data_IF_693315993588
#
_entry.id   IF_693315993588
#
_cell.length_a   1.000
_cell.length_b   1.000
_cell.length_c   1.000
_cell.angle_alpha   90.00
_cell.angle_beta   90.00
_cell.angle_gamma   90.00
#
_symmetry.space_group_name_H-M   'P 1'
#
loop_
_entity.id
_entity.type
_entity.pdbx_description
1 polymer ?
#
# COMPACT_ATOMS: atom_id res chain seq x y z
N UNK A 1 40.16 -3.28 5.05
CA UNK A 1 39.58 -3.60 6.68
C UNK A 1 38.47 -3.41 6.39
N UNK A 2 37.66 -4.88 6.36
CA UNK A 2 36.33 -5.55 6.28
C UNK A 2 36.03 -5.19 7.81
N UNK A 3 34.79 -4.02 7.89
CA UNK A 3 33.72 -4.02 9.28
C UNK A 3 32.99 -5.28 9.19
N UNK A 4 33.38 -6.66 9.69
CA UNK A 4 32.75 -7.46 9.94
C UNK A 4 31.50 -7.15 10.66
N UNK A 5 30.15 -6.74 9.79
CA UNK A 5 28.51 -6.90 10.99
C UNK A 5 28.43 -8.06 10.84
N UNK A 6 28.74 -8.36 12.37
CA UNK A 6 27.89 -9.40 13.07
C UNK A 6 26.54 -9.26 12.40
N UNK A 7 26.15 -10.53 12.04
CA UNK A 7 24.55 -10.69 11.26
C UNK A 7 24.30 -10.80 12.80
N UNK A 8 23.42 -9.25 12.65
CA UNK A 8 22.18 -9.05 13.92
C UNK A 8 20.90 -9.83 13.98
N UNK A 9 20.63 -10.03 15.07
CA UNK A 9 19.15 -10.79 14.55
C UNK A 9 17.96 -10.44 13.91
N UNK A 10 17.44 -11.06 12.75
CA UNK A 10 16.79 -10.85 11.75
C UNK A 10 15.51 -9.74 12.47
N UNK A 11 14.92 -10.08 13.52
CA UNK A 11 14.07 -9.10 14.46
C UNK A 11 14.38 -7.97 14.30
N UNK A 12 16.29 -7.83 14.98
CA UNK A 12 16.88 -6.39 14.93
C UNK A 12 16.65 -5.67 13.81
N UNK A 13 17.13 -6.25 12.59
CA UNK A 13 16.84 -5.83 11.23
C UNK A 13 15.63 -5.06 10.97
N UNK A 14 14.28 -6.02 10.98
CA UNK A 14 13.06 -5.56 11.11
C UNK A 14 12.88 -4.30 11.66
N UNK A 15 13.26 -4.24 13.14
CA UNK A 15 12.81 -2.62 13.35
C UNK A 15 13.55 -1.74 12.93
N UNK A 16 14.51 -1.76 12.44
CA UNK A 16 15.67 -0.79 11.96
C UNK A 16 14.78 -0.79 10.35
N UNK A 17 14.62 -1.69 9.77
CA UNK A 17 14.49 -1.14 8.34
C UNK A 17 13.17 -0.30 8.60
N UNK A 18 12.47 -1.03 9.40
CA UNK A 18 10.81 -0.66 9.67
C UNK A 18 10.79 0.78 9.86
N UNK A 19 11.68 1.57 10.84
CA UNK A 19 11.81 2.22 11.37
C UNK A 19 12.09 3.41 10.19
N UNK A 20 12.97 3.36 9.43
CA UNK A 20 13.30 3.91 8.35
C UNK A 20 12.50 4.10 7.36
N UNK A 21 11.65 3.38 7.15
CA UNK A 21 10.69 3.31 5.81
C UNK A 21 9.81 4.13 6.90
N UNK A 22 9.11 4.01 8.58
CA UNK A 22 7.91 4.93 8.71
C UNK A 22 8.29 5.94 8.92
N UNK A 23 10.22 6.41 9.03
CA UNK A 23 10.07 7.95 8.61
C UNK A 23 9.95 8.52 7.62
N UNK A 24 10.34 7.53 6.63
CA UNK A 24 9.69 7.90 4.95
C UNK A 24 8.32 8.01 4.80
N UNK A 25 7.39 7.19 5.19
CA UNK A 25 5.91 7.48 5.47
C UNK A 25 5.11 8.47 5.88
N UNK A 26 6.01 8.77 6.97
CA UNK A 26 5.82 10.43 7.59
C UNK A 26 5.89 11.50 6.57
N UNK A 27 6.97 11.45 6.10
CA UNK A 27 7.33 12.30 4.82
C UNK A 27 6.12 12.32 3.65
N UNK A 28 6.27 11.65 3.16
CA UNK A 28 5.24 10.69 1.90
C UNK A 28 3.73 11.63 2.32
N UNK A 29 2.92 11.34 3.62
CA UNK A 29 1.82 11.97 3.78
C UNK A 29 1.98 13.29 4.07
N UNK A 30 2.97 13.35 4.88
CA UNK A 30 2.98 15.29 5.03
C UNK A 30 2.85 16.02 3.64
N UNK A 31 3.84 15.40 2.74
CA UNK A 31 4.21 15.90 1.76
C UNK A 31 2.92 15.65 0.60
N UNK A 32 1.88 14.87 1.07
CA UNK A 32 0.89 14.35 0.23
C UNK A 32 -0.37 15.68 0.27
N UNK A 33 -0.59 15.94 1.21
CA UNK A 33 -1.09 16.98 1.70
C UNK A 33 -0.51 18.63 1.32
N UNK A 34 0.45 18.76 1.32
CA UNK A 34 1.19 19.99 0.93
C UNK A 34 1.24 20.26 -0.75
N UNK A 35 1.46 18.74 -1.37
CA UNK A 35 1.42 18.96 -2.80
C UNK A 35 -0.09 19.55 -2.46
N UNK A 36 -1.34 19.15 -2.74
CA UNK A 36 -2.42 19.13 -3.40
C UNK A 36 -2.64 20.31 -2.94
N UNK A 37 -2.59 21.01 -1.69
CA UNK A 37 -2.22 22.73 -1.34
C UNK A 37 -2.07 23.19 -1.96
N UNK A 38 -0.48 23.02 -2.00
CA UNK A 38 0.07 23.78 -2.62
C UNK A 38 -0.44 23.98 -4.54
N UNK A 39 -0.93 22.86 -5.46
CA UNK A 39 -1.20 22.58 -6.57
C UNK A 39 -2.06 24.21 -6.68
N UNK A 40 -3.47 24.06 -5.69
CA UNK A 40 -4.31 24.93 -5.66
C UNK A 40 -4.00 26.63 -5.35
N UNK A 41 -2.89 26.43 -4.30
CA UNK A 41 -2.63 27.94 -4.09
C UNK A 41 -1.92 28.45 -5.70
N UNK A 42 -1.55 27.70 -5.81
CA UNK A 42 -0.31 27.84 -7.27
C UNK A 42 -1.30 28.37 -8.22
N UNK A 43 -2.40 27.73 -8.91
CA UNK A 43 -3.11 27.75 -9.55
C UNK A 43 -4.54 27.99 -9.67
N UNK A 44 -4.86 28.01 -8.52
CA UNK A 44 -6.30 28.27 -8.03
C UNK A 44 -7.65 27.43 -8.79
N UNK A 45 -7.07 26.29 -9.17
CA UNK A 45 -7.65 25.42 -9.96
C UNK A 45 -7.82 24.08 -9.62
N UNK A 46 -8.99 23.68 -9.45
CA UNK A 46 -9.04 22.41 -8.59
C UNK A 46 -8.97 21.10 -9.80
N UNK A 47 -9.40 21.68 -11.08
CA UNK A 47 -9.06 20.77 -12.51
C UNK A 47 -7.46 20.44 -12.01
N UNK A 48 -6.61 21.52 -11.92
CA UNK A 48 -4.95 20.95 -12.57
C UNK A 48 -4.57 20.39 -10.76
N UNK A 49 -5.25 20.43 -9.61
CA UNK A 49 -4.94 19.24 -8.62
C UNK A 49 -5.19 18.48 -9.24
N UNK A 50 -6.38 18.09 -9.61
CA UNK A 50 -6.80 16.72 -10.04
C UNK A 50 -6.00 16.01 -11.40
N UNK A 51 -4.97 16.67 -12.26
CA UNK A 51 -4.76 15.94 -13.24
C UNK A 51 -3.64 15.97 -12.40
N UNK A 52 -2.80 17.16 -11.65
CA UNK A 52 -1.71 16.23 -10.67
C UNK A 52 -1.54 14.93 -9.69
N UNK A 53 -2.90 14.77 -9.70
CA UNK A 53 -2.84 14.08 -8.43
C UNK A 53 -2.99 12.31 -9.98
N UNK A 54 -3.78 12.45 -10.47
CA UNK A 54 -3.64 11.62 -11.94
C UNK A 54 -1.69 11.34 -12.21
N UNK A 55 -1.34 12.39 -12.75
CA UNK A 55 -0.14 12.28 -13.37
C UNK A 55 0.97 11.17 -11.49
N UNK A 56 0.38 11.46 -10.46
CA UNK A 56 1.76 10.96 -9.58
C UNK A 56 0.63 8.83 -9.57
N UNK A 57 -0.46 9.19 -9.98
CA UNK A 57 -1.06 7.52 -10.06
C UNK A 57 -0.75 6.56 -11.39
N UNK A 58 -0.33 7.97 -12.09
CA UNK A 58 -0.16 7.29 -13.66
C UNK A 58 1.30 6.89 -13.33
N UNK A 59 2.55 7.91 -12.86
CA UNK A 59 3.74 7.28 -12.15
C UNK A 59 3.72 6.02 -11.51
N UNK A 60 3.04 5.82 -10.91
CA UNK A 60 2.62 4.58 -10.14
C UNK A 60 2.06 3.36 -10.74
N UNK A 61 1.11 3.21 -11.66
CA UNK A 61 0.88 2.15 -12.12
C UNK A 61 2.07 1.59 -13.36
N UNK A 62 2.72 2.51 -13.66
CA UNK A 62 3.37 2.32 -15.32
C UNK A 62 4.73 1.48 -14.00
N UNK A 63 5.42 2.12 -13.29
CA UNK A 63 6.19 1.22 -12.55
C UNK A 63 6.24 0.48 -11.67
N UNK A 64 4.61 -0.05 -10.92
CA UNK A 64 3.97 -0.63 -10.59
C UNK A 64 4.62 -1.85 -11.29
N UNK A 65 4.07 -2.31 -12.13
CA UNK A 65 4.38 -3.18 -13.11
C UNK A 65 5.95 -3.38 -13.76
N UNK A 66 6.50 -2.59 -14.02
CA UNK A 66 8.23 -2.25 -14.25
C UNK A 66 9.05 -2.73 -13.52
N UNK A 67 8.84 -1.68 -11.87
CA UNK A 67 9.18 -2.35 -10.37
C UNK A 67 9.34 -3.98 -10.38
N UNK A 68 8.32 -4.89 -10.82
CA UNK A 68 8.72 -6.30 -10.66
C UNK A 68 9.62 -7.02 -11.41
N UNK A 69 9.65 -6.28 -12.66
CA UNK A 69 11.09 -7.57 -13.65
C UNK A 69 12.24 -6.38 -13.15
N UNK A 70 12.70 -5.39 -12.91
CA UNK A 70 13.50 -4.22 -12.40
C UNK A 70 13.81 -5.32 -11.10
N UNK A 71 13.06 -5.84 -10.14
CA UNK A 71 13.33 -6.70 -8.70
C UNK A 71 13.25 -7.48 -9.31
N UNK A 72 13.82 -8.47 -10.13
CA UNK A 72 14.04 -9.72 -10.58
C UNK A 72 15.39 -9.55 -11.33
N UNK A 73 15.86 -8.50 -12.19
CA UNK A 73 16.84 -8.51 -12.67
C UNK A 73 18.10 -7.49 -12.05
N UNK A 74 17.62 -6.34 -11.36
CA UNK A 74 18.58 -5.77 -10.26
C UNK A 74 18.61 -6.17 -8.82
N UNK A 75 19.52 -5.97 -7.96
CA UNK A 75 19.55 -6.25 -6.53
C UNK A 75 18.31 -5.09 -5.72
N UNK A 76 17.51 -5.69 -4.94
CA UNK A 76 16.48 -5.19 -4.41
C UNK A 76 16.97 -3.74 -3.61
N UNK A 77 17.83 -4.18 -2.84
CA UNK A 77 17.93 -3.17 -1.84
C UNK A 77 18.79 -1.95 -2.52
N UNK A 78 19.51 -2.14 -3.73
CA UNK A 78 20.38 -1.28 -4.61
C UNK A 78 18.65 0.03 -5.15
N UNK A 79 17.85 -0.82 -5.63
CA UNK A 79 16.51 -0.17 -6.28
C UNK A 79 15.95 0.13 -5.05
N UNK A 80 15.73 0.01 -3.74
CA UNK A 80 15.06 0.25 -2.69
C UNK A 80 15.63 1.96 -2.09
N UNK A 81 16.97 1.63 -2.56
CA UNK A 81 18.34 2.90 -1.64
C UNK A 81 18.01 3.93 -3.48
N UNK A 82 18.12 3.71 -4.28
CA UNK A 82 17.70 4.52 -5.43
C UNK A 82 16.75 5.62 -5.85
N UNK A 83 15.35 4.43 -5.46
CA UNK A 83 14.46 5.15 -5.10
C UNK A 83 14.07 6.37 -3.94
N UNK A 84 14.77 6.00 -3.10
CA UNK A 84 14.96 7.25 -2.06
C UNK A 84 15.68 8.30 -2.18
N UNK A 85 16.81 8.12 -3.37
CA UNK A 85 17.71 9.58 -3.63
C UNK A 85 17.09 9.85 -4.41
N UNK A 86 16.31 9.18 -6.01
CA UNK A 86 15.80 9.99 -6.90
C UNK A 86 14.66 10.81 -6.68
N UNK A 87 13.63 10.30 -5.20
CA UNK A 87 13.09 11.18 -4.83
C UNK A 87 13.56 12.54 -3.87
N UNK A 88 14.35 11.77 -3.03
CA UNK A 88 14.85 12.96 -2.06
C UNK A 88 15.32 14.03 -3.60
N UNK A 89 16.36 14.03 -4.34
CA UNK A 89 16.47 14.68 -5.43
C UNK A 89 15.60 15.66 -6.15
N UNK A 90 14.64 14.85 -6.34
CA UNK A 90 13.60 15.79 -7.12
C UNK A 90 12.93 16.34 -6.17
N UNK A 91 12.63 16.45 -5.03
CA UNK A 91 12.27 17.12 -3.82
C UNK A 91 13.04 18.69 -3.69
N UNK A 92 14.25 18.16 -3.70
CA UNK A 92 15.01 19.29 -3.32
C UNK A 92 15.35 19.98 -4.57
N UNK A 93 15.11 19.52 -5.82
CA UNK A 93 15.55 20.27 -7.02
C UNK A 93 13.74 21.95 -7.19
N UNK A 94 12.70 20.93 -6.71
CA UNK A 94 11.88 21.56 -6.25
C UNK A 94 11.92 22.59 -5.28
N UNK A 95 12.21 22.38 -4.44
CA UNK A 95 12.72 23.53 -3.26
C UNK A 95 13.43 24.54 -4.07
N UNK A 96 15.08 24.06 -4.23
CA UNK A 96 15.48 25.26 -5.09
C UNK A 96 15.08 25.82 -6.16
N UNK A 97 13.85 25.68 -6.92
CA UNK A 97 13.56 26.25 -8.23
C UNK A 97 12.81 27.39 -7.80
N UNK A 98 13.27 28.49 -8.90
CA UNK A 98 12.39 29.82 -8.92
C UNK A 98 11.21 29.72 -9.15
N UNK A 99 10.32 30.59 -8.62
CA UNK A 99 8.85 30.71 -8.86
C UNK A 99 8.50 30.07 -10.10
N UNK A 100 8.82 30.84 -11.23
CA UNK A 100 8.48 30.50 -12.78
C UNK A 100 8.95 28.78 -12.97
N UNK A 101 9.39 28.05 -12.18
CA UNK A 101 9.35 26.95 -12.73
C UNK A 101 8.97 25.64 -11.88
N UNK A 102 8.41 26.44 -10.41
CA UNK A 102 7.79 25.77 -9.68
C UNK A 102 6.48 24.44 -9.93
N UNK A 103 5.57 25.08 -10.89
CA UNK A 103 4.57 24.56 -11.49
C UNK A 103 5.00 22.73 -12.09
N UNK A 104 6.08 23.31 -13.02
CA UNK A 104 6.06 22.07 -14.10
C UNK A 104 6.86 21.13 -12.99
N UNK A 105 8.01 22.12 -11.98
CA UNK A 105 9.16 20.59 -11.41
C UNK A 105 8.37 20.27 -10.30
N UNK A 106 7.06 20.37 -10.09
CA UNK A 106 5.61 19.98 -9.43
C UNK A 106 5.86 18.59 -10.48
N UNK A 107 4.81 18.76 -11.31
CA UNK A 107 4.46 17.96 -11.95
C UNK A 107 5.48 16.82 -12.06
N UNK A 108 6.62 16.71 -12.70
CA UNK A 108 7.16 15.97 -12.53
C UNK A 108 8.18 15.35 -11.51
N UNK A 109 7.87 16.30 -10.19
CA UNK A 109 8.47 15.18 -9.31
C UNK A 109 7.38 14.53 -8.78
N UNK A 110 5.76 15.00 -8.82
CA UNK A 110 4.87 14.35 -8.43
C UNK A 110 5.12 12.86 -9.32
N UNK A 111 4.60 12.90 -10.81
CA UNK A 111 5.28 11.75 -11.38
C UNK A 111 6.68 10.46 -10.59
N UNK A 112 7.91 10.84 -10.59
CA UNK A 112 8.66 10.75 -9.53
C UNK A 112 8.87 9.84 -8.69
N UNK A 113 7.79 10.76 -7.68
CA UNK A 113 7.37 9.94 -6.14
C UNK A 113 6.45 8.83 -6.23
N UNK A 114 5.33 9.44 -7.20
CA UNK A 114 4.60 7.66 -7.37
C UNK A 114 5.51 6.70 -8.16
N UNK A 115 6.62 6.91 -8.94
CA UNK A 115 7.29 5.99 -9.85
C UNK A 115 8.05 5.66 -8.75
N UNK A 116 8.92 5.93 -8.25
CA UNK A 116 9.62 5.42 -7.49
C UNK A 116 9.54 5.06 -6.11
N UNK A 117 8.22 5.25 -5.57
CA UNK A 117 7.83 4.81 -4.47
C UNK A 117 7.02 3.74 -4.58
N UNK A 118 6.58 3.07 -5.86
CA UNK A 118 6.11 1.86 -6.55
C UNK A 118 7.11 1.04 -6.18
N UNK A 119 8.53 1.23 -7.28
CA UNK A 119 9.56 0.41 -7.18
C UNK A 119 10.28 -0.29 -5.71
N UNK A 120 9.92 0.85 -4.96
CA UNK A 120 10.28 0.64 -3.39
C UNK A 120 9.46 0.10 -2.65
N UNK A 121 8.48 -0.05 -3.05
CA UNK A 121 8.05 -1.03 -2.18
C UNK A 121 7.06 -2.15 -2.86
N UNK A 122 7.21 -2.17 -3.65
CA UNK A 122 7.46 -3.89 -4.42
C UNK A 122 9.01 -4.44 -4.06
N UNK A 123 10.21 -3.82 -4.50
CA UNK A 123 11.18 -4.53 -3.49
C UNK A 123 11.11 -4.16 -2.29
N UNK A 124 10.79 -3.88 -1.57
CA UNK A 124 10.69 -3.94 -0.42
C UNK A 124 9.67 -5.46 0.48
N UNK A 125 8.47 -5.49 0.00
CA UNK A 125 7.36 -6.79 -0.12
C UNK A 125 7.75 -7.71 -0.92
N UNK A 126 8.50 -7.69 -1.79
CA UNK A 126 8.85 -9.20 -2.37
C UNK A 126 10.69 -9.65 -1.56
N UNK A 127 11.09 -8.93 -0.86
CA UNK A 127 12.51 -9.27 0.12
C UNK A 127 12.17 -9.49 1.30
N UNK A 128 11.09 -8.84 2.26
CA UNK A 128 10.41 -9.57 3.66
C UNK A 128 10.53 -11.20 3.27
N UNK A 129 10.30 -11.58 2.90
CA UNK A 129 10.71 -12.79 2.98
C UNK A 129 12.29 -13.71 3.14
N UNK A 130 12.97 -13.15 2.29
CA UNK A 130 14.62 -13.22 2.59
C UNK A 130 15.35 -12.45 3.17
N UNK A 131 14.69 -11.49 3.96
CA UNK A 131 15.38 -10.87 4.56
C UNK A 131 15.17 -11.35 6.35
N UNK A 132 14.02 -11.61 6.32
CA UNK A 132 13.48 -12.17 7.77
C UNK A 132 13.03 -13.76 7.45
N UNK A 133 12.82 -14.33 6.71
CA UNK A 133 12.87 -16.16 7.58
C UNK A 133 10.70 -15.84 6.75
N UNK A 134 10.72 -16.78 6.25
CA UNK A 134 9.11 -17.38 5.97
C UNK A 134 8.33 -17.07 7.04
N UNK A 135 8.89 -17.48 8.53
CA UNK A 135 8.20 -17.66 9.20
C UNK A 135 7.92 -16.06 10.41
N UNK A 136 8.94 -14.63 10.07
CA UNK A 136 8.32 -13.53 10.16
C UNK A 136 7.77 -13.03 8.95
N UNK A 137 7.21 -13.36 7.90
CA UNK A 137 6.58 -12.50 7.42
C UNK A 137 5.45 -11.48 7.99
N UNK A 138 4.28 -12.30 8.29
CA UNK A 138 3.04 -11.54 9.29
C UNK A 138 3.69 -10.77 10.27
N UNK A 139 4.43 -11.18 11.00
CA UNK A 139 5.07 -9.80 11.78
C UNK A 139 5.96 -8.68 11.24
N UNK A 140 6.64 -8.89 10.27
CA UNK A 140 7.33 -7.98 9.15
C UNK A 140 6.08 -7.00 8.88
N UNK A 141 5.06 -7.87 8.36
CA UNK A 141 4.07 -6.76 7.39
C UNK A 141 3.47 -5.50 8.53
N UNK A 142 2.91 -6.94 9.58
CA UNK A 142 2.37 -6.11 10.52
C UNK A 142 3.25 -5.24 10.97
N UNK A 143 4.42 -4.86 11.69
CA UNK A 143 5.38 -4.02 11.88
C UNK A 143 5.12 -2.86 11.17
N UNK A 144 5.14 -3.04 9.67
CA UNK A 144 5.44 -1.95 8.35
C UNK A 144 4.42 -1.29 8.58
N UNK A 145 3.34 -1.96 8.11
CA UNK A 145 1.77 -1.69 8.22
C UNK A 145 1.46 -0.57 9.19
N UNK A 146 1.98 -0.88 10.66
CA UNK A 146 1.81 -0.25 11.88
C UNK A 146 2.31 0.78 11.34
N UNK A 147 3.83 1.29 10.91
CA UNK A 147 4.62 2.57 10.92
C UNK A 147 3.53 2.83 10.21
N UNK A 148 3.37 2.77 9.00
CA UNK A 148 2.55 3.36 7.69
C UNK A 148 1.67 3.85 9.17
N UNK A 149 0.18 3.25 8.92
CA UNK A 149 -0.73 3.70 9.97
C UNK A 149 -0.67 4.96 10.85
N UNK A 150 0.88 5.26 11.94
CA UNK A 150 1.21 6.49 12.41
C UNK A 150 1.50 7.33 11.28
N UNK A 151 2.35 6.83 10.30
CA UNK A 151 2.59 8.26 9.65
C UNK A 151 1.83 8.69 9.24
N UNK A 152 0.86 7.71 8.49
CA UNK A 152 -0.30 8.79 7.96
C UNK A 152 -1.27 9.75 9.17
N UNK A 153 -1.41 9.41 10.03
CA UNK A 153 -2.02 10.03 11.20
C UNK A 153 -1.13 11.62 11.40
N UNK A 154 0.61 10.99 11.63
CA UNK A 154 1.40 12.13 12.17
C UNK A 154 1.44 12.79 10.79
N UNK A 155 1.79 12.10 9.79
CA UNK A 155 2.27 13.13 8.75
C UNK A 155 1.09 14.29 8.36
N UNK A 156 -0.07 13.81 8.10
CA UNK A 156 -1.36 14.79 7.51
C UNK A 156 -1.49 15.57 8.48
N UNK A 157 -1.36 15.18 10.12
CA UNK A 157 -1.86 15.93 11.05
C UNK A 157 -1.37 17.39 10.97
N UNK A 158 0.04 17.16 11.04
CA UNK A 158 1.50 18.02 10.98
C UNK A 158 1.69 19.27 9.72
N UNK A 159 0.87 18.64 8.67
CA UNK A 159 1.18 19.08 7.69
C UNK A 159 0.84 20.30 7.49
N UNK A 160 -0.57 20.89 7.70
CA UNK A 160 -1.15 22.25 7.54
C UNK A 160 -0.46 23.11 8.74
N UNK A 161 -0.21 22.40 10.06
CA UNK A 161 0.53 23.27 10.67
C UNK A 161 2.00 23.51 10.05
N UNK A 162 2.72 22.53 9.42
CA UNK A 162 3.83 22.82 9.36
C UNK A 162 3.83 23.96 8.16
N UNK A 163 2.86 24.09 7.22
CA UNK A 163 2.51 24.96 6.21
C UNK A 163 2.43 26.05 6.79
N UNK A 164 1.37 26.37 7.70
CA UNK A 164 1.09 27.41 8.27
C UNK A 164 2.11 28.17 8.76
N UNK A 165 3.09 28.08 9.31
CA UNK A 165 3.64 28.83 9.99
C UNK A 165 5.58 28.63 9.46
N UNK A 166 5.56 28.01 8.46
CA UNK A 166 7.17 27.84 7.83
C UNK A 166 6.80 27.54 6.38
N UNK A 167 5.69 27.60 5.64
CA UNK A 167 5.49 27.05 4.39
C UNK A 167 5.64 25.99 3.45
N UNK A 168 5.05 26.14 2.41
CA UNK A 168 5.42 24.65 1.64
C UNK A 168 6.67 23.87 1.46
N UNK A 169 7.74 24.85 0.85
CA UNK A 169 9.00 24.44 0.89
C UNK A 169 9.63 23.73 1.65
N UNK A 170 9.24 24.53 3.85
CA UNK A 170 9.98 23.16 4.51
C UNK A 170 8.90 22.25 4.59
N UNK A 171 7.63 21.49 4.04
CA UNK A 171 7.52 20.57 4.04
C UNK A 171 8.16 19.74 3.31
N UNK A 172 8.31 20.00 1.95
CA UNK A 172 9.37 19.22 0.54
C UNK A 172 10.62 19.04 1.70
N UNK A 173 10.93 20.09 1.88
CA UNK A 173 12.68 19.52 2.59
C UNK A 173 12.30 18.68 3.53
N UNK A 174 11.49 18.76 4.48
CA UNK A 174 11.37 17.55 5.68
C UNK A 174 11.44 16.45 4.82
N UNK A 175 10.39 16.17 3.57
CA UNK A 175 9.87 14.83 3.18
C UNK A 175 11.56 14.83 2.31
N UNK A 176 12.12 15.64 1.76
CA UNK A 176 13.15 15.01 1.16
C UNK A 176 14.60 14.42 2.22
N UNK A 177 14.30 15.06 3.35
CA UNK A 177 15.56 14.69 4.38
C UNK A 177 15.09 13.66 5.10
N UNK A 178 13.56 12.42 5.11
CA UNK A 178 13.25 11.45 5.61
C UNK A 178 13.36 10.01 4.62
N UNK A 179 13.38 10.87 2.76
CA UNK A 179 13.97 9.49 2.02
C UNK A 179 15.48 9.74 2.36
N UNK A 180 16.55 10.82 2.48
CA UNK A 180 17.92 10.38 2.82
C UNK A 180 17.93 9.37 3.89
N UNK A 181 17.37 9.85 4.79
CA UNK A 181 17.28 8.85 6.44
C UNK A 181 16.97 7.43 5.63
N UNK A 182 15.72 7.19 5.47
CA UNK A 182 15.19 6.01 4.55
C UNK A 182 16.64 4.98 3.70
N UNK A 183 17.00 5.91 3.12
CA UNK A 183 18.22 5.28 2.13
C UNK A 183 19.81 5.03 2.98
N UNK A 184 20.38 5.96 3.72
CA UNK A 184 21.10 5.58 4.71
C UNK A 184 20.63 4.56 5.14
N UNK A 185 19.30 4.28 5.92
CA UNK A 185 19.03 3.23 6.82
C UNK A 185 19.38 2.22 6.10
N UNK A 186 19.22 2.06 5.14
CA UNK A 186 19.35 0.56 3.79
C UNK A 186 20.45 0.60 3.55
N UNK A 187 21.31 1.97 3.22
CA UNK A 187 22.29 1.61 2.75
C UNK A 187 23.33 0.47 4.06
N UNK A 188 23.06 0.99 5.50
CA UNK A 188 24.18 0.44 6.37
C UNK A 188 23.67 -0.98 6.80
N UNK A 189 22.57 -0.93 6.67
CA UNK A 189 21.85 -2.53 7.11
C UNK A 189 22.13 -3.40 6.17
N UNK A 190 22.87 -4.55 6.90
CA UNK A 190 23.62 -5.35 6.06
C UNK A 190 22.41 -6.72 6.00
N UNK A 191 21.77 -6.55 4.62
CA UNK A 191 20.74 -7.45 4.61
C UNK A 191 20.63 -8.20 3.10
N UNK A 192 20.25 -9.08 3.13
CA UNK A 192 20.14 -10.01 1.76
C UNK A 192 18.59 -9.73 1.21
N UNK A 193 18.58 -9.58 0.03
CA UNK A 193 17.07 -9.15 -0.53
C UNK A 193 16.54 -10.07 -1.52
N UNK A 194 17.69 -10.90 -2.37
CA UNK A 194 17.32 -11.94 -3.15
C UNK A 194 18.03 -13.39 -2.50
N UNK A 195 17.32 -14.14 -3.19
CA UNK A 195 17.60 -15.58 -2.50
C UNK A 195 18.89 -15.61 -3.53
N UNK A 196 19.86 -16.68 -3.27
CA UNK A 196 21.34 -17.23 -3.57
C UNK A 196 20.85 -17.67 -4.67
N UNK A 197 20.94 -17.39 -6.02
CA UNK A 197 20.54 -18.62 -7.32
C UNK A 197 21.68 -19.51 -7.51
N UNK A 198 21.46 -20.59 -7.10
CA UNK A 198 21.91 -22.36 -7.47
C UNK A 198 22.82 -22.41 -8.46
N UNK A 199 22.83 -21.41 -9.73
CA UNK A 199 23.32 -21.99 -10.86
C UNK A 199 23.77 -20.69 -11.48
N UNK A 200 24.83 -20.57 -12.32
CA UNK A 200 25.22 -19.45 -13.07
C UNK A 200 24.66 -19.53 -14.54
N UNK A 201 24.38 -20.99 -14.91
CA UNK A 201 23.41 -21.33 -15.77
C UNK A 201 22.41 -20.86 -16.14
N UNK A 202 21.30 -20.34 -15.22
CA UNK A 202 20.06 -20.00 -15.41
C UNK A 202 19.93 -18.92 -15.98
N UNK A 203 21.05 -17.73 -15.08
CA UNK A 203 21.18 -16.24 -15.35
C UNK A 203 21.27 -16.10 -17.17
N UNK A 204 20.70 -16.91 -18.31
CA UNK A 204 20.74 -16.75 -19.21
C UNK A 204 19.80 -14.93 -19.42
N UNK A 205 20.28 -14.10 -19.75
CA UNK A 205 20.11 -12.64 -20.20
C UNK A 205 19.10 -13.21 -21.47
N UNK A 206 17.76 -13.73 -21.28
CA UNK A 206 17.16 -13.64 -22.26
C UNK A 206 16.35 -12.39 -22.17
N UNK A 207 16.76 -11.21 -22.61
CA UNK A 207 15.90 -9.93 -23.03
C UNK A 207 14.67 -10.43 -23.73
N UNK A 208 13.80 -11.16 -22.91
CA UNK A 208 12.17 -11.69 -23.43
C UNK A 208 11.47 -10.16 -22.97
N UNK A 209 10.87 -9.83 -24.90
CA UNK A 209 10.90 -8.67 -24.87
C UNK A 209 9.68 -8.35 -23.79
N UNK A 210 9.10 -7.00 -23.70
CA UNK A 210 8.23 -6.53 -22.85
C UNK A 210 6.87 -7.84 -22.48
N UNK A 211 6.24 -7.62 -23.80
CA UNK A 211 5.11 -8.85 -24.32
C UNK A 211 5.09 -10.43 -23.96
N UNK A 212 6.45 -10.51 -24.38
CA UNK A 212 7.02 -12.19 -23.75
C UNK A 212 6.39 -12.12 -22.21
N UNK A 213 7.00 -11.34 -21.28
CA UNK A 213 7.18 -11.29 -19.55
C UNK A 213 5.74 -11.50 -19.55
N UNK A 214 4.85 -10.31 -20.37
CA UNK A 214 3.16 -10.53 -19.71
C UNK A 214 2.42 -11.51 -20.15
N UNK A 215 3.10 -11.77 -21.24
CA UNK A 215 2.22 -13.57 -21.95
C UNK A 215 2.45 -14.66 -20.63
N UNK A 216 4.01 -14.85 -19.64
CA UNK A 216 4.52 -15.73 -19.16
C UNK A 216 3.99 -15.52 -17.74
N UNK A 217 3.16 -14.29 -17.19
CA UNK A 217 3.49 -13.52 -16.26
C UNK A 217 1.39 -14.42 -15.75
N UNK A 218 0.84 -14.19 -17.08
CA UNK A 218 -0.22 -14.00 -17.52
C UNK A 218 -0.87 -15.76 -17.07
N UNK A 219 0.12 -16.45 -17.93
CA UNK A 219 0.08 -17.94 -18.23
C UNK A 219 0.32 -18.67 -16.40
N UNK A 220 0.87 -17.73 -16.06
CA UNK A 220 1.30 -18.49 -14.48
C UNK A 220 0.45 -18.11 -13.68
N UNK A 221 -0.12 -16.95 -13.63
CA UNK A 221 -1.16 -16.63 -13.22
C UNK A 221 -2.27 -17.17 -13.01
N UNK A 222 -2.91 -17.51 -14.88
CA UNK A 222 -3.62 -18.57 -14.98
C UNK A 222 -3.71 -19.78 -14.80
N UNK A 223 -2.59 -20.39 -14.04
CA UNK A 223 -2.36 -21.40 -13.34
C UNK A 223 -2.64 -21.54 -12.12
N UNK A 224 -2.63 -20.54 -11.88
CA UNK A 224 -2.68 -19.92 -9.98
C UNK A 224 -4.23 -19.53 -10.03
N UNK A 225 -5.51 -20.43 -10.19
CA UNK A 225 -6.72 -19.46 -9.91
C UNK A 225 -7.18 -18.64 -8.84
N UNK A 226 -6.82 -18.99 -7.79
CA UNK A 226 -6.68 -18.76 -6.69
C UNK A 226 -6.40 -17.26 -6.55
N UNK A 227 -4.68 -17.19 -6.63
CA UNK A 227 -4.18 -16.29 -6.58
C UNK A 227 -4.50 -15.21 -7.64
N UNK A 228 -4.60 -15.46 -8.92
CA UNK A 228 -5.90 -14.68 -9.77
C UNK A 228 -7.36 -13.86 -9.16
N UNK A 229 -7.98 -14.64 -8.66
CA UNK A 229 -9.07 -14.25 -7.85
C UNK A 229 -8.65 -13.01 -6.76
N UNK A 230 -7.45 -13.23 -5.59
CA UNK A 230 -7.37 -12.67 -4.93
C UNK A 230 -6.56 -11.53 -5.40
N UNK A 231 -5.96 -11.45 -6.67
CA UNK A 231 -5.31 -10.10 -7.39
C UNK A 231 -7.22 -9.10 -8.04
N UNK A 232 -8.04 -9.72 -8.08
CA UNK A 232 -9.03 -9.26 -8.33
C UNK A 232 -9.80 -8.67 -7.69
N UNK A 233 -10.20 -9.56 -6.53
CA UNK A 233 -11.12 -9.23 -5.52
C UNK A 233 -10.00 -7.65 -4.83
N UNK A 234 -8.48 -7.65 -5.00
CA UNK A 234 -7.87 -6.32 -4.41
C UNK A 234 -8.25 -5.66 -5.40
N UNK A 235 -7.84 -5.82 -6.77
CA UNK A 235 -8.22 -4.54 -7.58
C UNK A 235 -9.54 -3.82 -7.21
N UNK A 236 -10.75 -4.81 -7.41
CA UNK A 236 -11.98 -4.32 -6.90
C UNK A 236 -12.32 -3.47 -5.61
N UNK A 237 -11.55 -3.82 -4.74
CA UNK A 237 -11.63 -3.41 -2.85
C UNK A 237 -10.80 -2.10 -3.04
N UNK A 238 -9.88 -1.69 -3.65
CA UNK A 238 -9.37 -0.67 -4.51
C UNK A 238 -9.99 0.43 -4.93
N UNK A 239 -10.69 -0.06 -5.79
CA UNK A 239 -11.96 0.79 -6.40
C UNK A 239 -13.23 1.06 -5.54
N UNK A 240 -13.52 -0.04 -4.77
CA UNK A 240 -14.13 0.16 -3.61
C UNK A 240 -13.89 1.54 -2.70
N UNK A 241 -12.69 0.89 -2.64
CA UNK A 241 -11.87 2.41 -1.53
C UNK A 241 -11.78 3.47 -1.96
N UNK A 242 -11.85 4.22 -2.93
CA UNK A 242 -11.74 5.62 -3.67
C UNK A 242 -12.76 5.89 -2.97
N UNK A 243 -13.72 5.11 -3.05
CA UNK A 243 -15.30 5.83 -2.70
C UNK A 243 -15.18 6.47 -1.22
N UNK A 244 -15.09 6.35 -0.29
CA UNK A 244 -14.26 6.42 0.99
C UNK A 244 -13.10 7.73 1.10
N UNK A 245 -12.38 7.66 0.58
CA UNK A 245 -11.72 8.21 0.48
C UNK A 245 -11.78 9.79 -0.48
N UNK A 246 -12.86 9.32 -1.89
CA UNK A 246 -13.21 11.11 -2.06
C UNK A 246 -14.31 11.38 -1.08
N UNK A 247 -15.16 10.29 -0.45
CA UNK A 247 -16.67 10.45 0.16
C UNK A 247 -16.14 11.21 1.47
N UNK A 248 -15.35 10.83 2.49
CA UNK A 248 -15.16 10.96 3.86
C UNK A 248 -14.92 12.39 4.00
N UNK A 249 -14.62 13.25 3.13
CA UNK A 249 -14.34 14.95 3.18
C UNK A 249 -15.97 15.47 2.46
N UNK A 250 -16.65 14.87 1.45
CA UNK A 250 -18.32 15.29 1.00
C UNK A 250 -18.78 15.22 2.59
N UNK A 251 -19.02 14.17 2.74
CA UNK A 251 -19.85 13.40 4.48
C UNK A 251 -19.44 13.66 5.27
N UNK A 252 -18.33 14.34 5.70
CA UNK A 252 -18.07 15.49 6.83
C UNK A 252 -18.35 16.59 6.62
N UNK A 253 -18.06 17.59 5.57
CA UNK A 253 -18.93 18.77 4.72
C UNK A 253 -20.05 18.78 5.46
N UNK A 254 -20.80 17.42 5.18
CA UNK A 254 -22.76 17.54 5.07
C UNK A 254 -22.85 17.39 7.24
N UNK A 255 -22.05 16.80 7.51
CA UNK A 255 -22.65 16.77 8.92
C UNK A 255 -21.98 17.93 9.54
N UNK A 256 -20.98 18.04 9.33
CA UNK A 256 -20.53 19.58 10.09
C UNK A 256 -19.93 20.69 8.90
N UNK A 257 -20.22 21.37 8.58
CA UNK A 257 -20.42 22.36 7.61
C UNK A 257 -19.17 23.50 8.36
N UNK A 258 -19.32 23.79 9.50
CA UNK A 258 -18.22 24.71 10.25
C UNK A 258 -16.98 24.31 10.64
N UNK A 259 -16.61 22.50 10.99
CA UNK A 259 -16.09 22.18 10.77
C UNK A 259 -15.48 20.78 10.33
N UNK A 260 -15.15 20.72 8.89
CA UNK A 260 -15.31 19.22 8.02
C UNK A 260 -14.11 18.76 8.27
N UNK A 261 -12.96 19.44 8.16
CA UNK A 261 -11.45 18.76 8.65
C UNK A 261 -11.50 18.27 9.86
N UNK A 262 -12.13 18.47 11.07
CA UNK A 262 -11.64 18.11 11.80
C UNK A 262 -12.58 16.33 12.13
N UNK A 263 -13.61 16.08 11.22
CA UNK A 263 -14.28 15.28 10.93
C UNK A 263 -13.87 14.06 10.57
N UNK A 264 -12.92 14.83 9.11
CA UNK A 264 -11.95 13.86 8.19
C UNK A 264 -10.92 13.12 8.84
N UNK A 265 -10.27 14.48 9.81
CA UNK A 265 -8.88 13.61 11.03
C UNK A 265 -9.70 12.74 11.73
N UNK A 266 -10.78 12.65 12.35
CA UNK A 266 -11.17 11.96 13.34
C UNK A 266 -11.45 10.57 12.69
N UNK A 267 -12.59 10.59 11.66
CA UNK A 267 -12.76 9.62 11.20
C UNK A 267 -11.66 8.52 10.64
N UNK A 268 -10.49 9.33 9.88
CA UNK A 268 -9.34 8.58 9.90
C UNK A 268 -8.21 8.08 10.92
N UNK A 269 -8.34 9.19 11.46
CA UNK A 269 -7.66 8.75 12.84
C UNK A 269 -8.03 6.98 13.46
N UNK A 270 -9.51 6.99 13.53
CA UNK A 270 -10.56 6.23 14.33
C UNK A 270 -10.04 4.50 13.53
N UNK A 271 -9.93 5.13 11.89
CA UNK A 271 -9.43 4.10 10.86
C UNK A 271 -8.34 3.44 11.29
N UNK A 272 -7.07 4.56 11.52
CA UNK A 272 -6.01 3.66 11.69
C UNK A 272 -5.87 3.53 12.78
N UNK A 273 -6.63 3.65 14.10
CA UNK A 273 -6.32 2.69 15.28
C UNK A 273 -6.81 1.45 15.06
N UNK A 274 -7.77 1.12 14.31
CA UNK A 274 -8.44 -0.24 14.04
C UNK A 274 -7.23 -0.28 13.19
N UNK A 275 -7.06 0.07 11.92
CA UNK A 275 -5.50 -0.81 11.18
C UNK A 275 -4.78 -1.31 12.10
N UNK A 276 -4.32 -0.59 13.27
CA UNK A 276 -3.18 -1.14 13.91
C UNK A 276 -3.20 -2.20 15.11
N UNK A 277 -4.49 -2.32 15.65
CA UNK A 277 -5.66 -3.15 16.07
C UNK A 277 -5.84 -4.55 15.09
N UNK A 278 -6.24 -4.84 14.00
CA UNK A 278 -6.36 -5.62 13.30
C UNK A 278 -5.08 -6.03 12.45
N UNK A 279 -4.02 -5.29 12.48
CA UNK A 279 -2.03 -5.45 12.24
C UNK A 279 -2.01 -6.50 13.39
N UNK A 280 -1.85 -5.84 14.52
CA UNK A 280 -1.47 -6.58 15.76
C UNK A 280 -2.08 -7.76 15.79
N UNK A 281 -3.05 -8.01 15.73
CA UNK A 281 -3.99 -9.47 15.33
C UNK A 281 -3.90 -10.45 14.93
N UNK A 282 -3.62 -9.98 13.66
CA UNK A 282 -3.01 -10.85 12.98
C UNK A 282 -1.67 -11.89 13.50
N UNK A 283 -0.41 -10.91 14.03
CA UNK A 283 0.38 -11.84 14.79
C UNK A 283 0.34 -12.77 15.79
N UNK A 284 -0.97 -12.54 16.54
CA UNK A 284 -1.47 -13.83 17.26
C UNK A 284 -2.35 -14.92 16.83
N UNK A 285 -3.62 -14.23 16.01
CA UNK A 285 -3.89 -15.38 15.39
C UNK A 285 -3.12 -16.46 13.92
N UNK A 286 -2.26 -15.81 13.64
CA UNK A 286 -1.17 -16.51 12.09
C UNK A 286 -0.50 -16.98 12.90
N UNK A 287 -0.11 -17.43 13.78
CA UNK A 287 1.11 -18.43 14.05
C UNK A 287 1.39 -19.10 13.13
N UNK A 288 0.92 -19.65 12.36
CA UNK A 288 1.00 -21.11 11.38
C UNK A 288 0.55 -20.59 10.25
N UNK A 289 1.82 -21.01 8.95
CA UNK A 289 2.25 -20.17 7.94
C UNK A 289 1.16 -21.52 6.86
N UNK A 290 -0.29 -21.64 6.82
CA UNK A 290 -0.85 -21.78 6.42
C UNK A 290 -1.65 -21.11 5.46
N UNK A 291 -1.17 -21.11 3.49
CA UNK A 291 -1.83 -19.86 2.67
C UNK A 291 -3.11 -20.28 2.70
N UNK A 292 -3.89 -21.32 3.08
CA UNK A 292 -5.19 -21.18 2.77
C UNK A 292 -5.84 -20.09 4.13
N UNK A 293 -5.17 -20.13 5.12
CA UNK A 293 -5.84 -19.37 6.39
C UNK A 293 -5.32 -17.89 5.88
N UNK A 294 -4.68 -17.49 5.37
CA UNK A 294 -4.41 -15.73 4.73
C UNK A 294 -5.32 -16.12 3.50
N UNK A 295 -5.50 -16.67 2.68
CA UNK A 295 -6.55 -16.60 1.68
C UNK A 295 -7.93 -16.55 2.41
N UNK A 296 -8.08 -16.95 3.33
CA UNK A 296 -9.95 -16.81 3.75
C UNK A 296 -9.86 -15.60 4.15
N UNK A 297 -8.97 -15.14 5.49
CA UNK A 297 -8.80 -14.44 6.05
C UNK A 297 -9.04 -12.98 5.51
N UNK A 298 -7.89 -12.88 4.09
CA UNK A 298 -7.87 -12.04 3.24
C UNK A 298 -9.23 -11.36 2.35
N UNK A 299 -10.25 -12.19 2.23
CA UNK A 299 -11.87 -12.43 1.75
C UNK A 299 -12.83 -12.15 2.41
N UNK A 300 -12.88 -12.70 3.45
CA UNK A 300 -13.78 -11.99 5.17
C UNK A 300 -13.06 -10.94 5.84
N UNK A 301 -12.35 -10.63 5.62
CA UNK A 301 -11.22 -9.04 6.03
C UNK A 301 -11.92 -8.09 5.14
N UNK A 302 -11.84 -8.45 3.49
CA UNK A 302 -11.91 -7.39 2.17
C UNK A 302 -13.58 -7.23 2.50
N UNK A 303 -14.60 -8.14 2.78
CA UNK A 303 -16.05 -8.21 2.83
C UNK A 303 -16.10 -7.39 4.23
N UNK A 304 -15.66 -7.46 5.41
CA UNK A 304 -16.14 -6.61 6.48
C UNK A 304 -16.17 -5.81 6.16
N UNK A 305 -14.88 -4.86 5.96
CA UNK A 305 -13.80 -3.78 5.66
C UNK A 305 -14.81 -2.96 4.51
N UNK A 306 -15.58 -3.63 3.53
CA UNK A 306 -16.41 -3.49 2.46
C UNK A 306 -18.14 -2.41 3.39
N UNK A 307 -18.21 -3.70 3.94
CA UNK A 307 -19.67 -3.43 5.19
C UNK A 307 -19.34 -2.55 5.57
N UNK A 308 -18.19 -2.33 6.78
CA UNK A 308 -18.36 -1.38 7.49
C UNK A 308 -17.99 -0.10 7.06
N UNK A 309 -17.24 0.18 5.83
CA UNK A 309 -17.28 1.38 5.14
C UNK A 309 -19.10 2.09 4.26
N UNK A 310 -19.89 1.16 4.13
CA UNK A 310 -20.95 1.33 3.85
C UNK A 310 -21.68 1.81 5.27
N UNK A 311 -21.81 1.30 6.18
CA UNK A 311 -22.45 1.38 7.32
C UNK A 311 -21.79 2.46 8.16
N UNK A 312 -20.54 3.12 7.91
CA UNK A 312 -20.21 4.30 8.13
C UNK A 312 -20.61 5.34 7.40
N UNK A 313 -21.26 5.00 6.49
CA UNK A 313 -21.77 6.32 5.47
C UNK A 313 -23.16 6.59 5.99
N UNK A 314 -23.64 5.23 6.50
CA UNK A 314 -25.25 5.32 7.00
C UNK A 314 -25.52 6.25 8.54
N UNK A 315 -24.21 5.81 9.06
CA UNK A 315 -24.19 6.55 10.16
C UNK A 315 -24.57 8.30 10.38
N UNK A 316 -25.49 8.65 11.36
CA UNK A 316 -26.20 9.98 11.08
C UNK A 316 -25.45 10.80 12.20
N UNK A 317 -24.76 10.24 12.93
CA UNK A 317 -24.22 10.57 14.50
C UNK A 317 -22.30 10.03 14.90
N UNK A 318 -21.82 10.37 15.24
CA UNK A 318 -20.33 10.53 15.21
C UNK A 318 -20.54 9.12 16.16
N UNK A 319 -20.97 9.00 17.09
CA UNK A 319 -21.47 8.02 17.80
C UNK A 319 -21.92 6.25 17.21
N UNK A 320 -22.03 6.38 16.15
CA UNK A 320 -22.18 5.31 14.89
C UNK A 320 -21.30 5.64 14.14
N UNK A 321 -20.60 6.47 13.16
CA UNK A 321 -19.96 6.82 12.42
C UNK A 321 -18.09 6.11 12.73
N UNK A 322 -17.81 6.61 13.99
CA UNK A 322 -16.52 6.41 14.70
C UNK A 322 -16.46 4.67 14.78
N UNK A 323 -17.38 3.57 15.69
CA UNK A 323 -16.91 2.35 15.63
C UNK A 323 -17.01 1.42 14.18
N UNK A 324 -17.70 2.26 13.40
CA UNK A 324 -17.60 1.39 11.97
C UNK A 324 -16.31 1.77 11.10
N UNK A 325 -15.71 3.13 11.66
CA UNK A 325 -14.49 3.41 11.09
C UNK A 325 -13.57 2.84 11.81
N UNK A 326 -13.59 2.37 12.87
CA UNK A 326 -12.73 1.36 13.64
C UNK A 326 -12.81 -0.04 13.39
N UNK A 327 -13.89 -0.61 12.78
CA UNK A 327 -14.11 -2.03 12.44
C UNK A 327 -13.73 -1.85 10.98
N UNK A 328 -13.96 -1.02 10.45
CA UNK A 328 -13.70 -0.96 8.85
C UNK A 328 -11.89 -0.96 8.97
N UNK A 329 -11.26 -0.15 10.05
CA UNK A 329 -9.79 -0.38 9.83
C UNK A 329 -9.26 -1.74 10.89
N UNK A 330 -9.76 -2.00 11.53
CA UNK A 330 -9.29 -3.49 11.87
C UNK A 330 -9.35 -4.61 10.74
N UNK A 331 -10.68 -4.64 9.81
CA UNK A 331 -10.45 -5.41 8.85
C UNK A 331 -9.63 -5.30 7.82
N UNK A 332 -9.14 -4.14 7.29
CA UNK A 332 -8.22 -3.58 6.27
C UNK A 332 -6.73 -4.14 6.52
N UNK A 333 -6.40 -3.41 7.84
CA UNK A 333 -5.22 -4.14 8.72
C UNK A 333 -5.05 -5.75 8.51
N UNK A 334 -6.19 -6.87 8.42
CA UNK A 334 -6.05 -7.76 8.48
C UNK A 334 -5.95 -8.10 6.96
N UNK A 335 -6.73 -7.50 6.72
CA UNK A 335 -6.91 -7.58 4.58
C UNK A 335 -5.03 -7.62 3.98
N UNK A 336 -4.79 -6.39 4.40
CA UNK A 336 -3.21 -6.30 3.84
C UNK A 336 -2.04 -6.89 4.41
N UNK A 337 -2.04 -7.46 5.50
CA UNK A 337 -1.19 -8.55 6.10
C UNK A 337 -1.11 -9.89 5.45
N UNK A 338 -2.72 -10.35 5.55
CA UNK A 338 -3.15 -11.58 4.82
C UNK A 338 -2.54 -11.50 3.27
N UNK A 339 -2.77 -10.60 2.56
CA UNK A 339 -2.80 -10.44 0.95
C UNK A 339 -1.12 -9.93 0.66
N UNK A 340 -0.90 -9.55 1.35
CA UNK A 340 1.36 -9.07 1.39
C UNK A 340 1.67 -10.70 1.92
N UNK A 341 1.06 -11.47 3.08
CA UNK A 341 1.71 -12.65 3.39
C UNK A 341 1.74 -13.74 2.24
N UNK A 342 0.26 -13.28 1.85
CA UNK A 342 -0.07 -14.86 0.48
C UNK A 342 0.75 -14.37 -0.63
N UNK A 343 1.16 -13.61 -1.28
CA UNK A 343 1.80 -13.15 -2.10
C UNK A 343 3.52 -13.68 -1.99
N UNK A 344 3.98 -13.60 -0.48
CA UNK A 344 5.27 -13.44 0.17
C UNK A 344 5.50 -15.48 -0.11
N UNK A 345 4.56 -15.95 -0.41
CA UNK A 345 4.90 -17.27 -0.64
C UNK A 345 5.60 -17.47 -1.95
N UNK A 346 5.23 -16.88 -2.92
CA UNK A 346 5.94 -17.34 -3.81
C UNK A 346 7.06 -17.38 -4.54
N UNK A 347 8.03 -18.16 -5.51
CA UNK A 347 8.87 -18.55 -5.80
C UNK A 347 9.67 -16.96 -5.79
N UNK A 348 10.99 -16.89 -5.59
CA UNK A 348 11.50 -15.41 -5.28
C UNK A 348 12.15 -15.18 -6.62
N UNK A 349 12.27 -15.79 -7.81
CA UNK A 349 12.42 -15.54 -8.96
C UNK A 349 11.61 -15.00 -10.23
N UNK A 350 9.89 -14.75 -9.26
CA UNK A 350 8.43 -14.22 -9.76
C UNK A 350 8.18 -13.96 -8.79
N UNK A 351 8.50 -13.44 -7.37
CA UNK A 351 7.89 -12.64 -6.25
C UNK A 351 8.15 -11.27 -6.68
N UNK A 352 9.20 -10.76 -7.44
CA UNK A 352 8.98 -9.28 -7.68
C UNK A 352 7.58 -8.95 -8.54
N UNK A 353 7.35 -9.72 -9.73
CA UNK A 353 6.51 -9.62 -10.71
C UNK A 353 5.11 -9.53 -10.26
N UNK A 354 5.15 -10.72 -9.33
CA UNK A 354 3.23 -11.25 -8.91
C UNK A 354 3.35 -9.57 -8.00
N UNK A 355 4.44 -8.96 -7.11
CA UNK A 355 3.91 -7.41 -6.00
C UNK A 355 3.94 -6.19 -7.20
N UNK A 356 4.10 -7.07 -8.21
CA UNK A 356 4.44 -5.44 -9.62
C UNK A 356 2.96 -5.32 -10.05
N UNK A 357 2.07 -6.51 -10.85
CA UNK A 357 1.13 -6.73 -10.81
C UNK A 357 0.00 -6.14 -9.60
N UNK A 358 0.14 -7.08 -9.01
CA UNK A 358 -0.81 -6.61 -7.83
C UNK A 358 -0.87 -4.97 -7.04
N UNK A 359 0.34 -4.37 -7.23
CA UNK A 359 0.51 -2.87 -6.84
C UNK A 359 -0.10 -2.01 -8.35
N UNK A 360 0.12 -2.58 -9.53
CA UNK A 360 -0.59 -1.95 -10.75
C UNK A 360 -1.96 -2.04 -10.58
N UNK A 361 -2.58 -3.19 -10.31
CA UNK A 361 -3.96 -3.28 -10.10
C UNK A 361 -4.83 -2.44 -9.04
N UNK A 362 -4.14 -2.40 -7.86
CA UNK A 362 -4.39 -1.89 -6.61
C UNK A 362 -4.63 0.09 -7.49
N UNK A 363 -3.96 0.45 -8.04
CA UNK A 363 -3.40 2.13 -8.34
C UNK A 363 -4.13 1.87 -9.60
N UNK A 364 -5.04 0.77 -10.28
CA UNK A 364 -5.77 0.91 -11.31
C UNK A 364 -7.37 1.28 -10.53
N UNK A 365 -7.57 0.01 -10.05
CA UNK A 365 -8.70 -0.05 -8.94
C UNK A 365 -8.78 1.55 -8.40
N UNK A 366 -7.95 2.37 -7.50
CA UNK A 366 -8.28 2.97 -6.83
C UNK A 366 -8.06 4.22 -7.58
N UNK A 367 -7.67 4.46 -8.39
CA UNK A 367 -7.81 5.84 -9.69
C UNK A 367 -8.69 5.52 -10.50
N UNK A 368 -9.36 4.76 -11.02
CA UNK A 368 -10.39 4.46 -11.61
C UNK A 368 -11.99 4.97 -10.83
N UNK A 369 -11.45 4.25 -10.02
CA UNK A 369 -12.69 4.67 -8.52
C UNK A 369 -12.88 6.08 -8.60
N UNK A 370 -12.28 6.97 -7.91
CA UNK A 370 -11.87 8.47 -7.44
C UNK A 370 -12.06 9.21 -9.15
N UNK A 371 -11.92 8.88 -10.48
CA UNK A 371 -12.57 9.73 -11.21
C UNK A 371 -14.14 8.64 -11.73
N UNK A 372 -14.45 7.82 -11.63
CA UNK A 372 -16.16 7.54 -11.08
C UNK A 372 -16.60 8.02 -9.98
N UNK A 373 -16.08 7.89 -8.66
CA UNK A 373 -16.77 8.71 -7.10
C UNK A 373 -17.17 9.90 -7.53
N UNK A 374 -15.73 10.56 -7.97
CA UNK A 374 -16.43 12.10 -8.08
C UNK A 374 -17.80 12.85 -8.60
N UNK A 375 -17.70 12.54 -10.16
CA UNK A 375 -18.92 13.45 -10.35
C UNK A 375 -20.57 12.31 -9.52
N UNK A 376 -20.41 10.90 -9.14
CA UNK A 376 -21.27 10.05 -8.66
C UNK A 376 -22.28 11.21 -7.14
N UNK A 377 -20.88 11.79 -6.67
CA UNK A 377 -20.90 11.93 -4.91
C UNK A 377 -21.89 13.80 -4.89
N UNK A 378 -21.45 14.33 -6.63
CA UNK A 378 -22.35 15.64 -6.95
C UNK A 378 -23.96 15.25 -7.86
N UNK A 379 -24.30 13.98 -7.72
CA UNK A 379 -25.10 13.49 -8.23
C UNK A 379 -26.59 12.87 -7.04
N UNK A 380 -25.95 12.17 -5.80
CA UNK A 380 -26.28 10.69 -5.38
C UNK A 380 -25.60 11.27 -3.95
N UNK A 381 -26.31 10.74 -2.58
CA UNK A 381 -25.52 11.01 -1.33
C UNK A 381 -24.58 9.91 -1.47
N UNK A 382 -23.23 10.03 -0.22
CA UNK A 382 -22.02 9.42 -0.29
C UNK A 382 -22.70 7.75 0.26
N UNK A 383 -23.53 7.73 1.51
CA UNK A 383 -24.07 6.47 1.00
C UNK A 383 -24.21 5.59 0.27
N UNK A 384 -25.07 6.36 -0.75
CA UNK A 384 -25.57 5.70 -2.15
C UNK A 384 -24.15 5.02 -3.09
N UNK A 385 -23.09 6.14 -2.66
CA UNK A 385 -21.60 5.90 -3.41
C UNK A 385 -21.21 4.69 -3.09
N UNK A 386 -21.27 5.14 -1.44
CA UNK A 386 -20.53 3.72 -0.97
C UNK A 386 -21.15 2.32 -1.35
N UNK A 387 -22.28 2.57 -0.93
CA UNK A 387 -23.06 1.05 -1.30
C UNK A 387 -23.00 0.36 -2.37
N UNK A 388 -22.84 1.55 -3.85
CA UNK A 388 -22.79 1.05 -4.95
C UNK A 388 -21.12 0.43 -5.22
N UNK A 389 -20.21 1.47 -4.71
CA UNK A 389 -18.81 1.21 -5.20
C UNK A 389 -18.54 -0.13 -3.98
N UNK A 390 -18.78 -0.44 -3.21
CA UNK A 390 -18.65 -1.40 -1.97
C UNK A 390 -19.36 -2.57 -1.94
N UNK A 391 -21.13 -2.39 -2.60
CA UNK A 391 -21.44 -3.75 -3.28
C UNK A 391 -20.54 -4.62 -4.06
N UNK A 392 -19.65 -4.18 -4.77
CA UNK A 392 -19.28 -4.92 -5.73
C UNK A 392 -18.15 -5.98 -5.00
N UNK A 393 -16.98 -5.55 -4.19
CA UNK A 393 -16.52 -6.12 -3.29
C UNK A 393 -16.91 -7.16 -2.59
N UNK A 394 -18.17 -6.59 -2.16
CA UNK A 394 -19.03 -7.70 -1.39
C UNK A 394 -19.51 -9.04 -1.76
N UNK A 395 -20.24 -8.62 -3.15
CA UNK A 395 -20.63 -9.58 -4.11
C UNK A 395 -19.67 -10.91 -4.09
N UNK A 396 -18.55 -10.34 -4.68
CA UNK A 396 -17.48 -10.88 -5.68
C UNK A 396 -16.82 -11.74 -4.31
N UNK A 397 -16.77 -11.13 -3.04
CA UNK A 397 -16.16 -11.90 -2.09
C UNK A 397 -17.19 -13.29 -1.38
N UNK A 398 -18.56 -12.80 -1.48
CA UNK A 398 -19.41 -13.42 -1.41
C UNK A 398 -19.56 -14.61 -2.37
N UNK A 399 -19.45 -14.41 -3.44
CA UNK A 399 -19.66 -15.34 -4.60
C UNK A 399 -18.60 -16.18 -4.21
N UNK A 400 -17.23 -16.22 -4.05
CA UNK A 400 -15.77 -16.54 -4.41
C UNK A 400 -15.83 -17.39 -2.75
N UNK A 401 -16.15 -17.05 -1.45
CA UNK A 401 -16.74 -17.61 -0.76
C UNK A 401 -17.32 -18.92 -0.91
N UNK A 402 -18.50 -18.94 -1.61
CA UNK A 402 -19.45 -19.86 -2.02
C UNK A 402 -18.43 -21.06 -2.99
N UNK A 403 -18.18 -20.44 -4.03
CA UNK A 403 -17.38 -21.21 -4.46
C UNK A 403 -16.26 -21.57 -4.60
N UNK A 404 -15.46 -21.43 -3.19
CA UNK A 404 -14.23 -22.46 -2.51
C UNK A 404 -14.38 -22.75 -1.32
N UNK A 405 -15.52 -22.59 -0.72
CA UNK A 405 -15.93 -23.43 0.43
C UNK A 405 -15.22 -24.73 0.81
N UNK A 406 -15.95 -25.45 0.10
CA UNK A 406 -15.81 -27.04 -0.10
C UNK A 406 -14.59 -27.59 0.10
N UNK A 407 -13.70 -26.90 -0.95
CA UNK A 407 -11.98 -26.51 -1.16
C UNK A 407 -11.34 -26.86 -0.01
N UNK A 408 -12.21 -25.75 0.74
CA UNK A 408 -11.18 -25.15 2.12
C UNK A 408 -11.69 -26.03 3.36
N UNK A 409 -12.68 -26.48 3.23
CA UNK A 409 -12.80 -27.10 4.12
C UNK A 409 -12.40 -28.74 4.19
N UNK A 410 -12.12 -29.40 2.62
CA UNK A 410 -11.19 -30.38 2.16
C UNK A 410 -9.91 -29.91 3.01
N UNK A 411 -9.30 -29.05 2.71
CA UNK A 411 -7.73 -28.98 2.93
C UNK A 411 -7.42 -28.52 4.49
N UNK A 412 -8.28 -28.32 4.82
CA UNK A 412 -8.35 -27.89 6.71
C UNK A 412 -8.10 -28.92 7.42
N UNK A 413 -9.15 -30.02 7.19
CA UNK A 413 -9.29 -30.94 7.59
C UNK A 413 -8.16 -32.15 7.05
N UNK A 414 -7.43 -32.37 6.12
CA UNK A 414 -6.26 -32.99 5.51
C UNK A 414 -5.29 -32.59 5.97
N UNK A 415 -5.29 -31.19 6.66
CA UNK A 415 -3.89 -30.80 7.03
C UNK A 415 -4.12 -31.13 9.02
N UNK A 416 -5.44 -31.21 9.52
CA UNK A 416 -5.32 -31.37 10.89
C UNK A 416 -4.98 -33.54 10.98
N UNK A 417 -5.61 -33.52 10.03
CA UNK A 417 -5.27 -35.74 9.89
C UNK A 417 -3.93 -35.60 9.74
N UNK A 418 -3.10 -35.01 9.40
CA UNK A 418 -1.54 -35.46 9.24
C UNK A 418 -0.70 -34.85 10.39
N UNK A 419 -1.69 -34.48 10.99
CA UNK A 419 -0.58 -34.04 12.49
C UNK A 419 -1.29 -34.80 13.81
N UNK A 420 -2.47 -35.37 13.33
CA UNK A 420 -2.43 -36.87 14.33
C UNK A 420 -1.98 -37.67 14.06
N UNK A 421 -1.75 -38.40 12.68
CA UNK A 421 -0.34 -39.52 12.59
C UNK A 421 0.65 -39.29 12.68
N UNK A 422 1.45 -38.04 13.43
CA UNK A 422 2.48 -38.26 12.89
C UNK A 422 2.92 -37.04 14.64
N UNK A 423 2.17 -36.83 15.22
CA UNK A 423 2.04 -36.54 16.90
C UNK A 423 1.95 -37.80 17.57
#
# INVERSE_FOLDING_TARGET
MGMVFKQRSPIFNLYVLAAGKGISDIGNFLNMVAFNLYVLFLTDSALIMGLFMAIRLFGGFFCGFFSGMLADRMDRKTLMISSDLIRCLALLLLVLAPDTWQLPLLLITSFLLGAFGQVFNVSLQSSIPVIFGQEHRVKANAVLNALQSIGMVIGTLTASLIIAFWGYKTVFLIDALTFLISGLVLAILPIQTKAETKSPQEATDKDTGFFMEIKLLSRYLGALPILWSLMMIRLIDTFGSASHNVGIPVFSAQLSPENPSFYVGLIWATWAVGNLIGSRGTIKWFKTDKTVISEIAFICSTFLMSAFFILLFWGEHWLTILPFALLAGVADGISAICFNSRLQHEPDHIRGRVFGIASSFQTVGFGVGMIICSPLLEMISPFKVAAIMHGIPIFLCGWFILRHMNRWKYTLRSADQKQVEHG
#
